data_IF_201432653586
#
_entry.id   IF_201432653586
#
_cell.length_a   1.000
_cell.length_b   1.000
_cell.length_c   1.000
_cell.angle_alpha   90.00
_cell.angle_beta   90.00
_cell.angle_gamma   90.00
#
_symmetry.space_group_name_H-M   'P 1'
#
loop_
_entity.id
_entity.type
_entity.pdbx_description
1 polymer ?
#
# COMPACT_ATOMS: atom_id res chain seq x y z
N UNK A 1 -60.20 -6.77 36.89
CA UNK A 1 -58.58 -6.58 37.64
C UNK A 1 -57.56 -7.15 35.83
N UNK A 2 -57.97 -5.69 35.60
CA UNK A 2 -56.95 -5.81 33.78
C UNK A 2 -55.64 -5.54 33.67
N UNK A 3 -54.90 -7.24 34.03
CA UNK A 3 -53.79 -6.78 33.38
C UNK A 3 -53.33 -6.91 32.34
N UNK A 4 -52.80 -5.43 32.24
CA UNK A 4 -52.03 -5.33 30.58
C UNK A 4 -50.98 -5.67 30.16
N UNK A 5 -50.42 -6.66 29.64
CA UNK A 5 -49.19 -6.76 28.73
C UNK A 5 -48.66 -6.00 28.01
N UNK A 6 -47.40 -5.32 28.97
CA UNK A 6 -46.38 -4.67 27.95
C UNK A 6 -45.69 -5.38 27.24
N UNK A 7 -45.68 -5.08 25.87
CA UNK A 7 -44.67 -5.87 24.90
C UNK A 7 -43.20 -4.63 24.77
N UNK A 8 -42.46 -5.14 25.98
CA UNK A 8 -41.23 -4.17 25.50
C UNK A 8 -40.50 -4.60 23.87
N UNK A 9 -40.91 -3.99 23.43
CA UNK A 9 -40.13 -3.78 21.77
C UNK A 9 -38.40 -3.66 22.24
N UNK A 10 -37.16 -4.57 22.11
CA UNK A 10 -36.31 -4.01 22.37
C UNK A 10 -36.11 -3.74 21.12
N UNK A 11 -35.58 -2.34 20.51
CA UNK A 11 -35.02 -2.28 19.53
C UNK A 11 -33.55 -2.29 19.37
N UNK A 12 -32.90 -3.32 18.89
CA UNK A 12 -31.63 -3.39 18.61
C UNK A 12 -31.32 -2.52 17.42
N UNK A 13 -30.57 -1.15 18.05
CA UNK A 13 -30.07 -0.37 17.13
C UNK A 13 -28.90 -0.93 16.32
N UNK A 14 -29.37 -1.51 15.41
CA UNK A 14 -27.80 -2.15 14.09
C UNK A 14 -27.50 -0.95 13.69
N UNK A 15 -26.13 0.00 14.01
CA UNK A 15 -25.79 1.00 13.10
C UNK A 15 -25.23 0.30 12.12
N UNK A 16 -25.59 0.39 11.47
CA UNK A 16 -25.74 0.38 9.92
C UNK A 16 -24.56 1.56 9.21
N UNK A 17 -23.24 1.79 9.77
CA UNK A 17 -22.32 2.09 9.48
C UNK A 17 -22.44 2.69 7.95
N UNK A 18 -23.27 4.20 7.75
CA UNK A 18 -23.26 4.31 6.30
C UNK A 18 -21.67 5.09 6.04
N UNK A 19 -21.24 4.99 4.18
CA UNK A 19 -19.50 5.89 4.19
C UNK A 19 -19.87 6.65 5.02
N UNK A 20 -18.71 7.40 5.69
CA UNK A 20 -18.35 8.10 6.60
C UNK A 20 -16.50 9.00 6.13
N UNK A 21 -17.03 10.03 5.91
CA UNK A 21 -15.58 10.85 6.14
C UNK A 21 -15.48 11.70 7.18
N UNK A 22 -14.52 11.70 8.11
CA UNK A 22 -14.37 11.70 9.60
C UNK A 22 -12.98 12.82 9.54
N UNK A 23 -13.02 13.86 9.89
CA UNK A 23 -12.50 14.68 10.76
C UNK A 23 -11.96 14.42 12.13
N UNK A 24 -10.79 13.77 12.50
CA UNK A 24 -10.38 13.48 14.23
C UNK A 24 -9.37 13.93 14.11
N UNK A 25 -8.64 13.89 15.29
CA UNK A 25 -7.23 14.06 15.85
C UNK A 25 -6.91 13.33 16.87
N UNK A 26 -5.44 12.89 17.01
CA UNK A 26 -5.20 12.40 18.37
C UNK A 26 -4.17 13.73 18.53
N UNK A 27 -4.20 13.45 20.21
CA UNK A 27 -2.90 13.80 21.17
C UNK A 27 -1.81 13.22 20.74
N UNK A 28 -0.30 13.80 20.59
CA UNK A 28 0.78 12.86 20.49
C UNK A 28 1.97 13.81 20.31
N UNK A 29 3.16 13.52 21.83
CA UNK A 29 3.90 14.42 21.67
C UNK A 29 3.42 15.66 22.25
N UNK A 30 2.60 15.78 22.92
CA UNK A 30 1.73 17.67 23.18
C UNK A 30 1.37 18.24 21.98
N UNK A 31 1.31 17.38 20.69
CA UNK A 31 1.13 18.12 19.71
C UNK A 31 -0.63 17.58 19.32
N UNK A 32 -1.67 18.53 19.02
CA UNK A 32 -3.01 17.83 18.57
C UNK A 32 -2.52 16.99 17.12
N UNK A 33 -2.54 16.35 16.28
CA UNK A 33 -2.17 16.26 15.09
C UNK A 33 -3.23 15.45 14.48
N UNK A 34 -4.41 15.71 13.24
CA UNK A 34 -4.89 15.98 13.01
C UNK A 34 -4.69 15.13 11.29
N UNK A 35 -6.24 14.40 11.33
CA UNK A 35 -6.28 13.47 10.04
C UNK A 35 -7.44 13.46 9.35
N UNK A 36 -7.70 13.21 7.94
CA UNK A 36 -9.35 12.87 7.81
C UNK A 36 -9.65 11.56 7.32
N UNK A 37 -10.19 10.17 8.48
CA UNK A 37 -10.59 9.23 8.49
C UNK A 37 -11.32 8.98 6.86
N UNK A 38 -11.06 8.48 6.26
CA UNK A 38 -12.36 7.59 4.82
C UNK A 38 -12.87 6.12 5.26
N UNK A 39 -14.33 5.77 6.03
CA UNK A 39 -14.23 4.47 6.39
C UNK A 39 -15.74 3.97 5.09
N UNK A 40 -15.59 3.35 4.30
CA UNK A 40 -16.23 2.62 3.21
C UNK A 40 -17.53 2.24 3.39
N UNK A 41 -18.77 2.57 2.85
CA UNK A 41 -20.07 2.09 3.08
C UNK A 41 -20.01 0.40 3.09
N UNK A 42 -18.59 -0.12 2.89
CA UNK A 42 -18.39 -1.91 2.86
C UNK A 42 -18.19 -2.13 3.66
N UNK A 43 -17.32 -1.24 4.80
CA UNK A 43 -16.25 -1.48 5.93
C UNK A 43 -18.07 -2.73 6.81
N UNK A 44 -17.15 -3.83 7.00
CA UNK A 44 -17.78 -4.68 8.24
C UNK A 44 -16.75 -4.89 9.44
N UNK A 45 -17.15 -4.69 10.80
CA UNK A 45 -16.31 -4.50 12.19
C UNK A 45 -16.31 -6.65 12.36
N UNK A 46 -16.85 -6.94 11.20
CA UNK A 46 -16.85 -8.85 11.85
C UNK A 46 -15.62 -9.27 10.86
N UNK A 47 -15.47 -8.33 9.73
CA UNK A 47 -14.25 -8.92 8.74
C UNK A 47 -12.95 -7.73 9.07
N UNK A 48 -11.66 -8.27 9.59
CA UNK A 48 -10.30 -7.21 9.62
C UNK A 48 -10.29 -6.41 7.90
N UNK A 49 -10.09 -5.37 8.52
CA UNK A 49 -9.87 -4.50 6.77
C UNK A 49 -8.68 -3.74 6.95
N UNK A 50 -8.06 -4.05 5.68
CA UNK A 50 -7.03 -3.30 5.18
C UNK A 50 -6.76 -1.83 5.39
N UNK A 51 -5.85 -0.94 5.95
CA UNK A 51 -5.56 0.56 6.08
C UNK A 51 -4.45 0.73 5.32
N UNK A 52 -4.95 2.24 4.24
CA UNK A 52 -4.31 3.02 3.47
C UNK A 52 -3.97 4.50 4.33
N UNK A 53 -2.60 4.23 4.43
CA UNK A 53 -2.13 5.52 4.65
C UNK A 53 -1.72 6.53 3.20
N UNK A 54 -2.43 7.79 2.94
CA UNK A 54 -1.94 8.63 2.07
C UNK A 54 -1.75 10.01 2.76
N UNK A 55 -0.36 10.08 2.34
CA UNK A 55 0.33 11.60 2.90
C UNK A 55 0.43 12.56 2.11
N UNK A 56 0.05 13.35 2.27
CA UNK A 56 -0.03 14.55 1.39
C UNK A 56 1.59 15.51 0.81
N UNK A 57 1.95 16.06 -0.58
CA UNK A 57 2.82 16.72 -0.45
C UNK A 57 3.22 18.12 0.37
N UNK A 58 4.28 18.46 0.54
CA UNK A 58 5.11 19.48 0.88
C UNK A 58 3.99 21.00 0.38
N UNK A 59 3.76 21.28 1.54
CA UNK A 59 2.68 23.02 1.08
C UNK A 59 1.16 22.65 1.36
N UNK A 60 0.83 21.39 0.99
CA UNK A 60 -0.63 20.85 1.16
C UNK A 60 -0.76 20.21 1.96
N UNK A 61 -2.88 19.50 2.20
CA UNK A 61 -2.83 18.92 3.26
C UNK A 61 -3.81 18.15 2.90
N UNK A 62 -4.33 17.11 4.43
CA UNK A 62 -5.14 15.87 4.04
C UNK A 62 -6.30 15.83 3.04
N UNK A 63 -7.08 17.13 3.09
CA UNK A 63 -8.04 17.21 2.56
C UNK A 63 -8.13 17.49 0.72
N UNK A 64 -6.73 18.12 0.44
CA UNK A 64 -6.18 18.09 -0.66
C UNK A 64 -6.16 16.65 -0.92
N UNK A 65 -5.08 16.04 -0.39
CA UNK A 65 -4.57 14.59 -0.63
C UNK A 65 -5.49 13.73 -0.72
N UNK A 66 -6.75 13.80 -0.27
CA UNK A 66 -7.67 12.73 -0.36
C UNK A 66 -8.93 13.43 -1.88
N UNK A 67 -8.68 14.18 -2.07
CA UNK A 67 -8.77 14.71 -3.73
C UNK A 67 -7.95 13.99 -4.62
N UNK A 68 -6.92 14.60 -4.70
CA UNK A 68 -5.26 14.38 -5.72
C UNK A 68 -5.23 12.89 -5.79
N UNK A 69 -4.52 12.10 -4.96
CA UNK A 69 -4.80 10.68 -4.40
C UNK A 69 -6.36 9.91 -4.01
N UNK A 70 -7.09 10.12 -4.71
CA UNK A 70 -8.82 9.65 -4.78
C UNK A 70 -8.78 8.63 -4.71
N UNK A 71 -8.67 7.75 -3.32
CA UNK A 71 -9.37 5.85 -3.47
C UNK A 71 -10.50 5.46 -2.80
N UNK A 72 -11.49 6.66 -2.64
CA UNK A 72 -12.63 6.68 -1.98
C UNK A 72 -13.61 5.24 -3.01
N UNK A 73 -13.34 5.64 -3.97
CA UNK A 73 -13.94 4.82 -4.27
C UNK A 73 -14.13 3.34 -5.20
N UNK A 74 -12.53 3.26 -4.84
CA UNK A 74 -12.06 1.87 -4.95
C UNK A 74 -12.45 1.50 -3.73
N UNK A 75 -11.93 2.15 -2.30
CA UNK A 75 -12.20 1.70 -1.25
C UNK A 75 -14.07 1.34 -0.80
N UNK A 76 -14.49 1.58 -1.26
CA UNK A 76 -16.01 1.21 -1.89
C UNK A 76 -16.09 0.04 -1.81
N UNK A 77 -15.98 -0.38 -2.87
CA UNK A 77 -15.46 -1.92 -3.62
C UNK A 77 -14.29 -2.60 -3.04
N UNK A 78 -13.27 -1.81 -1.89
CA UNK A 78 -12.60 -3.23 -2.11
C UNK A 78 -12.60 -3.55 -0.64
N UNK A 79 -13.24 -2.52 0.39
CA UNK A 79 -13.42 -2.99 1.64
C UNK A 79 -12.55 -2.12 2.96
N UNK A 80 -11.38 -1.28 2.55
CA UNK A 80 -10.23 -0.77 2.67
C UNK A 80 -10.56 0.63 3.54
N UNK A 81 -9.96 0.62 4.87
CA UNK A 81 -9.85 2.37 5.44
C UNK A 81 -8.69 2.67 4.63
N UNK A 82 -9.12 4.42 4.76
CA UNK A 82 -8.10 5.40 4.29
C UNK A 82 -7.89 6.23 5.36
N UNK A 83 -6.55 6.39 5.74
CA UNK A 83 -5.56 7.65 6.58
C UNK A 83 -5.49 8.58 5.80
N UNK A 84 -6.00 9.98 6.01
CA UNK A 84 -4.95 10.80 5.14
C UNK A 84 -4.67 12.27 6.34
N UNK A 85 -3.47 11.65 6.92
CA UNK A 85 -2.90 12.19 8.24
C UNK A 85 -2.41 14.14 7.51
N UNK A 86 -2.16 14.89 8.51
CA UNK A 86 -2.05 16.30 8.36
C UNK A 86 -0.40 16.10 8.96
N UNK A 87 0.25 16.87 7.69
CA UNK A 87 2.09 17.09 8.30
C UNK A 87 1.65 18.47 9.54
N UNK A 88 2.70 18.58 10.23
CA UNK A 88 2.90 19.67 11.12
C UNK A 88 3.22 20.83 10.17
N UNK A 89 3.64 22.31 10.86
CA UNK A 89 3.94 23.10 10.39
C UNK A 89 5.77 23.19 10.64
N UNK A 90 6.43 23.36 9.77
CA UNK A 90 7.69 23.99 9.25
C UNK A 90 7.98 25.30 9.60
N UNK A 91 9.07 25.89 10.04
CA UNK A 91 10.09 26.95 10.17
C UNK A 91 9.56 28.08 9.35
N UNK A 92 8.94 27.83 8.00
CA UNK A 92 8.78 28.39 6.76
C UNK A 92 6.89 28.88 7.03
N UNK A 93 6.58 28.16 7.62
CA UNK A 93 5.23 28.00 7.97
C UNK A 93 4.04 27.23 6.87
N UNK A 94 5.02 26.23 6.53
CA UNK A 94 4.36 25.24 5.11
C UNK A 94 3.94 23.70 6.07
N UNK A 95 2.74 22.64 5.70
CA UNK A 95 2.88 21.84 5.89
C UNK A 95 3.73 20.70 5.58
N UNK A 96 3.77 20.02 6.56
CA UNK A 96 5.45 18.97 5.84
C UNK A 96 5.04 17.49 7.09
N UNK A 97 5.92 16.79 6.33
CA UNK A 97 6.15 15.82 7.25
C UNK A 97 7.71 15.74 7.43
N UNK A 98 8.40 15.38 8.74
CA UNK A 98 10.02 15.46 8.07
C UNK A 98 10.37 13.80 7.83
N UNK A 99 11.11 13.90 6.82
CA UNK A 99 11.40 13.52 5.92
C UNK A 99 12.77 13.59 5.85
N UNK A 100 13.89 13.90 6.44
CA UNK A 100 15.20 13.87 6.48
C UNK A 100 15.66 15.20 5.92
N UNK A 101 14.71 15.96 5.42
CA UNK A 101 14.87 17.56 5.05
C UNK A 101 14.15 18.13 5.48
N UNK A 102 14.64 19.65 5.58
CA UNK A 102 13.09 20.91 5.73
C UNK A 102 13.62 20.79 7.50
N UNK A 103 14.29 20.21 8.05
CA UNK A 103 15.08 20.75 9.36
C UNK A 103 14.39 20.76 10.30
N UNK A 104 13.16 19.86 10.44
CA UNK A 104 12.29 19.46 11.19
C UNK A 104 12.79 18.48 12.40
N UNK A 105 12.18 18.45 13.54
CA UNK A 105 12.48 17.53 14.62
C UNK A 105 11.14 16.70 15.19
N UNK A 106 10.14 16.89 14.21
CA UNK A 106 9.12 16.00 14.34
C UNK A 106 9.39 14.85 14.16
N UNK A 107 8.83 13.87 15.15
CA UNK A 107 8.35 12.20 14.73
C UNK A 107 7.20 11.85 14.24
N UNK A 108 7.16 12.42 12.67
CA UNK A 108 6.28 10.92 11.86
C UNK A 108 5.94 10.28 11.64
N UNK A 109 6.84 9.17 12.20
CA UNK A 109 6.54 7.89 12.35
C UNK A 109 6.34 7.64 13.34
N UNK A 110 6.99 7.61 14.38
CA UNK A 110 6.06 7.46 16.37
C UNK A 110 4.69 7.79 16.36
N UNK A 111 4.40 9.10 15.47
CA UNK A 111 3.29 9.71 15.18
C UNK A 111 1.83 8.70 14.07
N UNK A 112 2.47 8.80 13.02
CA UNK A 112 2.24 7.33 12.16
C UNK A 112 1.44 5.57 12.94
N UNK A 113 3.06 5.36 13.66
CA UNK A 113 2.29 3.90 14.72
C UNK A 113 1.21 4.42 15.49
N UNK A 114 1.50 5.90 16.27
CA UNK A 114 0.01 5.74 17.35
C UNK A 114 -0.87 6.11 16.61
N UNK A 115 -1.09 6.26 15.34
CA UNK A 115 -2.01 6.47 14.97
C UNK A 115 -2.70 5.16 14.21
N UNK A 116 -1.75 4.19 13.25
CA UNK A 116 -2.26 2.86 13.48
C UNK A 116 -2.76 2.02 14.56
N UNK A 117 -2.60 2.70 16.25
CA UNK A 117 -2.91 1.82 17.22
C UNK A 117 -4.16 2.56 17.55
N UNK A 118 -4.41 3.87 17.45
CA UNK A 118 -5.79 4.71 17.98
C UNK A 118 -6.85 4.23 16.74
N UNK A 119 -6.49 4.41 15.44
CA UNK A 119 -7.44 3.83 14.13
C UNK A 119 -8.15 1.85 14.73
N UNK A 120 -6.76 1.21 15.33
CA UNK A 120 -7.00 -0.21 15.37
C UNK A 120 -7.80 -0.70 16.77
N UNK A 121 -7.64 0.43 17.55
CA UNK A 121 -8.94 0.28 18.68
C UNK A 121 -10.27 0.43 18.37
N UNK A 122 -10.56 1.60 17.32
CA UNK A 122 -11.70 1.54 16.91
C UNK A 122 -12.51 0.64 15.69
N UNK A 123 -11.40 0.13 14.96
CA UNK A 123 -11.45 -0.40 13.54
C UNK A 123 -10.96 -1.81 14.01
N UNK A 124 -11.90 -2.70 13.25
CA UNK A 124 -11.31 -4.15 12.94
C UNK A 124 -10.05 -3.84 11.82
N UNK A 125 -9.07 -3.55 12.30
CA UNK A 125 -7.77 -3.27 11.12
C UNK A 125 -7.44 -4.65 11.16
N UNK A 126 -6.94 -5.10 9.79
CA UNK A 126 -5.96 -6.48 9.54
C UNK A 126 -4.83 -5.77 9.53
N UNK A 127 -4.00 -6.26 10.62
CA UNK A 127 -2.24 -5.94 11.00
C UNK A 127 -1.87 -5.90 10.23
N UNK A 128 -1.99 -6.91 9.38
CA UNK A 128 -1.28 -7.45 8.29
C UNK A 128 -0.81 -6.73 6.97
N UNK A 129 -2.31 -6.22 6.91
CA UNK A 129 -2.17 -5.08 5.58
C UNK A 129 -2.82 -3.65 5.97
N UNK A 130 -1.59 -2.96 6.12
CA UNK A 130 -1.45 -1.79 6.98
C UNK A 130 0.17 -1.15 5.19
N UNK A 131 -0.69 -0.26 4.58
CA UNK A 131 0.33 0.07 3.34
C UNK A 131 -0.01 1.86 3.51
N UNK A 132 1.20 2.08 2.90
CA UNK A 132 2.00 3.85 2.79
C UNK A 132 2.02 3.87 1.94
N UNK A 133 1.02 5.29 1.34
CA UNK A 133 1.11 5.95 0.17
C UNK A 133 1.41 7.33 0.32
N UNK A 134 1.63 8.13 -0.57
CA UNK A 134 1.55 9.54 -0.95
C UNK A 134 2.50 10.13 -1.80
N UNK A 135 1.95 11.44 -2.23
CA UNK A 135 3.01 12.22 -3.29
C UNK A 135 3.82 13.11 -2.82
N UNK A 136 5.18 13.31 -3.42
CA UNK A 136 6.19 14.26 -2.97
C UNK A 136 6.35 14.04 -1.88
N UNK A 137 6.61 14.97 -0.60
CA UNK A 137 7.02 14.56 0.52
C UNK A 137 5.89 13.43 1.44
N UNK A 138 5.13 13.37 1.03
CA UNK A 138 4.47 11.64 1.18
C UNK A 138 4.85 10.78 0.81
N UNK A 139 5.12 10.70 -0.41
CA UNK A 139 5.79 9.60 -0.71
C UNK A 139 7.32 9.15 -0.31
N UNK A 140 7.88 10.42 -0.13
CA UNK A 140 9.17 10.38 0.94
C UNK A 140 8.73 9.97 2.07
N UNK A 141 7.65 10.54 2.79
CA UNK A 141 7.40 9.81 3.68
C UNK A 141 6.66 8.09 3.83
N UNK A 142 6.32 7.50 2.94
CA UNK A 142 6.24 5.94 2.45
C UNK A 142 7.48 5.18 2.33
N UNK A 143 8.22 5.71 1.98
CA UNK A 143 9.53 4.75 2.19
C UNK A 143 10.26 5.07 3.26
N UNK A 144 10.37 6.09 4.03
CA UNK A 144 10.55 6.47 5.48
C UNK A 144 9.97 5.59 6.39
N UNK A 145 8.84 5.14 6.20
CA UNK A 145 8.05 4.17 6.99
C UNK A 145 8.33 2.77 6.20
N UNK A 146 8.57 2.61 5.31
CA UNK A 146 9.06 0.95 4.79
C UNK A 146 10.47 0.81 5.31
N UNK A 147 11.29 2.00 6.08
CA UNK A 147 12.77 1.82 6.37
C UNK A 147 12.60 1.72 7.99
N UNK A 148 11.89 2.06 8.81
CA UNK A 148 11.93 2.63 10.18
C UNK A 148 10.13 1.80 11.05
N UNK A 149 9.56 1.66 10.16
CA UNK A 149 8.34 0.60 10.75
C UNK A 149 7.83 -0.37 9.87
N UNK A 150 8.81 -0.97 9.24
CA UNK A 150 8.54 -2.27 8.28
C UNK A 150 7.85 -3.03 9.12
N UNK A 151 8.20 -3.21 10.64
CA UNK A 151 6.95 -3.95 11.81
C UNK A 151 5.64 -3.69 11.35
N UNK A 152 4.89 -3.08 11.01
CA UNK A 152 3.91 -2.68 10.71
C UNK A 152 2.99 -2.43 9.23
N UNK A 153 4.13 -2.02 8.33
CA UNK A 153 3.95 -1.46 6.99
C UNK A 153 4.13 -2.74 6.16
N UNK A 154 2.80 -3.12 5.30
CA UNK A 154 3.68 -4.62 4.66
C UNK A 154 3.49 -4.26 3.16
N UNK A 155 3.29 -2.98 2.28
CA UNK A 155 3.83 -2.55 1.49
C UNK A 155 3.79 -0.99 1.07
N UNK A 156 4.53 -0.29 0.54
CA UNK A 156 4.33 1.04 0.21
C UNK A 156 4.26 1.31 -1.44
N UNK A 157 3.61 2.41 -1.64
CA UNK A 157 3.87 3.06 -2.72
C UNK A 157 4.62 4.51 -2.84
N UNK A 158 5.17 5.40 -3.76
CA UNK A 158 5.62 6.53 -3.74
C UNK A 158 5.09 7.39 -5.33
N UNK A 159 4.09 8.03 -5.30
CA UNK A 159 4.11 9.24 -6.40
C UNK A 159 4.93 10.23 -6.30
N UNK A 160 5.83 10.54 -7.33
CA UNK A 160 6.85 11.44 -7.59
C UNK A 160 7.51 12.43 -6.23
N UNK A 161 7.91 11.08 -5.25
CA UNK A 161 8.33 11.19 -4.39
C UNK A 161 9.58 10.24 -4.66
N UNK A 162 10.77 10.37 -3.69
CA UNK A 162 11.87 9.31 -3.31
C UNK A 162 12.30 9.26 -2.42
N UNK A 163 13.37 8.96 -1.41
CA UNK A 163 14.09 8.92 -0.08
C UNK A 163 15.45 9.41 -0.23
N UNK A 164 15.29 10.31 0.95
CA UNK A 164 16.58 11.17 1.25
C UNK A 164 17.95 10.75 1.54
N UNK A 165 19.46 10.73 0.59
CA UNK A 165 20.64 9.43 1.07
C UNK A 165 20.66 9.17 2.43
N UNK A 166 20.69 9.61 3.68
CA UNK A 166 20.65 9.56 4.40
C UNK A 166 19.89 8.58 5.10
N UNK A 167 18.40 8.66 4.90
CA UNK A 167 17.16 7.81 5.08
C UNK A 167 17.83 6.45 4.44
N UNK A 168 17.53 6.57 3.23
CA UNK A 168 18.46 4.98 2.30
C UNK A 168 19.54 4.66 3.37
N UNK A 169 20.46 5.32 3.18
CA UNK A 169 21.74 4.41 3.85
C UNK A 169 21.19 3.83 5.38
N UNK A 170 20.41 4.10 6.01
CA UNK A 170 19.95 3.71 7.43
C UNK A 170 19.16 3.04 7.10
N UNK A 171 18.28 2.90 5.99
CA UNK A 171 17.19 1.80 5.76
C UNK A 171 17.77 0.30 5.72
N UNK A 172 16.61 -0.01 6.92
CA UNK A 172 16.98 -1.63 7.55
C UNK A 172 15.91 -2.46 8.02
N UNK A 173 14.75 -2.55 6.82
CA UNK A 173 13.14 -3.21 7.22
C UNK A 173 13.73 -4.78 7.41
N UNK A 174 12.51 -5.17 8.44
CA UNK A 174 12.80 -6.48 9.24
C UNK A 174 11.98 -7.56 8.20
N UNK A 175 11.68 -6.95 7.37
CA UNK A 175 10.91 -7.95 6.26
C UNK A 175 11.15 -7.77 4.69
N UNK A 176 11.22 -8.49 4.09
CA UNK A 176 11.26 -8.15 2.26
C UNK A 176 9.94 -7.13 1.81
N UNK A 177 9.92 -6.52 1.54
CA UNK A 177 9.20 -5.09 1.47
C UNK A 177 8.34 -4.94 0.13
N UNK A 178 7.27 -5.18 -0.71
CA UNK A 178 6.89 -4.40 -2.06
C UNK A 178 6.46 -3.37 -1.68
N UNK A 179 7.71 -2.71 -3.14
CA UNK A 179 7.37 -1.32 -3.35
C UNK A 179 7.01 -1.05 -5.02
N UNK A 180 6.57 0.14 -4.86
CA UNK A 180 5.55 0.53 -5.59
C UNK A 180 6.23 1.76 -6.12
N UNK A 181 7.01 2.56 -7.15
CA UNK A 181 7.36 3.69 -7.65
C UNK A 181 6.83 4.12 -8.97
N UNK A 182 5.96 5.71 -8.55
CA UNK A 182 5.12 6.12 -10.13
C UNK A 182 6.24 7.22 -10.18
N UNK A 183 6.71 8.20 -11.04
CA UNK A 183 7.46 9.02 -11.29
C UNK A 183 7.52 9.38 -12.70
N UNK A 184 7.50 11.24 -13.01
CA UNK A 184 7.55 11.76 -14.30
C UNK A 184 9.38 11.84 -14.48
N UNK A 185 9.58 11.20 -15.41
CA UNK A 185 11.08 11.75 -15.96
C UNK A 185 11.25 12.93 -16.50
N UNK A 186 10.29 13.67 -16.50
CA UNK A 186 10.69 14.95 -16.37
C UNK A 186 10.22 16.22 -15.34
N UNK A 187 10.07 15.32 -14.03
CA UNK A 187 9.84 15.93 -13.13
C UNK A 187 10.04 16.73 -12.62
N UNK A 188 10.13 17.86 -12.42
CA UNK A 188 11.23 19.74 -12.01
C UNK A 188 10.93 19.70 -10.50
N UNK A 189 10.13 18.88 -9.89
CA UNK A 189 10.49 19.25 -8.63
C UNK A 189 10.71 18.32 -7.58
N UNK A 190 10.81 17.17 -7.54
CA UNK A 190 11.87 15.95 -7.28
C UNK A 190 12.65 15.36 -8.76
N UNK A 191 13.55 15.40 -8.83
CA UNK A 191 14.19 14.75 -10.59
C UNK A 191 14.27 13.60 -10.23
N UNK A 192 13.67 12.84 -11.54
CA UNK A 192 14.26 11.58 -11.50
C UNK A 192 15.55 11.06 -11.47
N UNK A 193 16.52 12.01 -11.71
CA UNK A 193 17.82 11.82 -11.20
C UNK A 193 18.58 11.93 -9.95
N UNK A 194 17.60 12.31 -9.74
CA UNK A 194 17.89 12.53 -8.02
C UNK A 194 18.22 14.43 -7.95
N UNK A 195 18.25 14.77 -6.50
CA UNK A 195 18.31 16.32 -5.79
C UNK A 195 19.51 15.89 -5.30
N UNK A 196 21.06 16.98 -5.69
CA UNK A 196 22.33 16.58 -4.42
C UNK A 196 21.92 17.08 -3.20
N UNK A 197 22.23 15.69 -2.40
CA UNK A 197 21.67 15.80 -1.40
C UNK A 197 20.22 15.77 -0.20
N UNK A 198 19.14 15.71 -1.02
CA UNK A 198 18.12 15.37 -0.46
C UNK A 198 17.28 14.66 -1.18
N UNK A 199 17.30 13.92 -2.27
CA UNK A 199 16.48 13.02 -2.77
C UNK A 199 17.65 11.98 -3.78
N UNK A 200 16.95 11.00 -3.64
CA UNK A 200 17.63 9.71 -4.57
C UNK A 200 17.42 9.67 -5.84
N UNK A 201 18.50 9.32 -6.63
CA UNK A 201 17.74 8.77 -7.99
C UNK A 201 16.87 8.22 -7.83
N UNK A 202 15.52 7.93 -8.79
CA UNK A 202 14.75 7.24 -8.91
C UNK A 202 15.29 5.53 -9.16
N UNK A 203 15.91 5.65 -9.81
CA UNK A 203 16.64 3.98 -10.17
C UNK A 203 17.60 3.59 -9.28
N UNK A 204 18.15 4.67 -8.26
CA UNK A 204 18.99 4.24 -6.82
C UNK A 204 18.37 3.36 -5.83
N UNK A 205 16.77 4.36 -5.52
CA UNK A 205 15.44 3.16 -5.06
C UNK A 205 15.51 2.24 -4.93
N UNK A 206 14.94 1.75 -6.64
CA UNK A 206 14.64 1.07 -7.50
C UNK A 206 15.56 -0.49 -7.17
N UNK A 207 17.20 0.16 -7.46
CA UNK A 207 17.93 -1.05 -7.18
C UNK A 207 18.16 -1.46 -5.79
N UNK A 208 18.03 -0.51 -4.66
CA UNK A 208 18.06 -0.61 -3.07
C UNK A 208 16.84 -1.61 -3.01
N UNK A 209 15.62 -1.45 -2.97
CA UNK A 209 14.64 -2.51 -2.94
C UNK A 209 14.72 -3.50 -3.77
N UNK A 210 14.70 -3.69 -4.76
CA UNK A 210 15.15 -4.63 -5.82
C UNK A 210 16.09 -5.69 -4.85
N UNK A 211 17.37 -5.20 -4.58
CA UNK A 211 18.54 -5.92 -4.20
C UNK A 211 17.98 -6.43 -2.87
N UNK A 212 17.32 -5.70 -1.68
CA UNK A 212 17.24 -6.04 -0.63
C UNK A 212 16.14 -7.28 -0.69
N UNK A 213 15.22 -7.28 -1.11
CA UNK A 213 13.99 -8.36 -1.75
C UNK A 213 14.70 -9.04 -2.17
N UNK A 214 15.52 -9.48 -2.89
CA UNK A 214 16.38 -10.65 -3.92
C UNK A 214 15.57 -10.73 -5.06
N UNK A 215 14.76 -9.53 -5.59
CA UNK A 215 14.22 -9.73 -6.77
C UNK A 215 15.77 -10.26 -8.30
N UNK A 216 14.55 -10.68 -9.27
CA UNK A 216 15.35 -10.92 -10.50
C UNK A 216 16.49 -9.60 -10.77
N UNK A 217 17.58 -9.71 -11.10
CA UNK A 217 18.49 -8.54 -11.84
C UNK A 217 17.85 -7.79 -12.52
N UNK A 218 17.30 -8.60 -13.71
CA UNK A 218 16.54 -7.14 -14.53
C UNK A 218 14.85 -7.81 -14.71
N UNK A 219 14.45 -6.50 -14.59
CA UNK A 219 12.89 -6.25 -15.08
C UNK A 219 12.57 -6.49 -15.84
N UNK A 220 11.15 -7.26 -16.18
CA UNK A 220 10.41 -7.57 -16.92
C UNK A 220 9.61 -5.77 -17.84
N UNK A 221 10.09 -5.42 -18.56
CA UNK A 221 9.49 -4.19 -19.03
C UNK A 221 8.57 -4.24 -20.16
N UNK A 222 7.31 -3.73 -19.59
CA UNK A 222 6.36 -3.34 -20.58
C UNK A 222 5.80 -2.12 -21.07
N UNK A 223 5.60 -1.55 -22.40
CA UNK A 223 5.49 0.04 -22.46
C UNK A 223 4.06 -0.70 -22.87
N UNK A 224 3.14 0.34 -21.57
CA UNK A 224 1.35 0.51 -21.27
C UNK A 224 1.10 1.29 -22.92
N UNK A 225 -0.37 0.93 -23.30
CA UNK A 225 -0.97 1.62 -24.04
C UNK A 225 -0.59 3.27 -23.85
N UNK A 226 -0.56 3.91 -24.90
CA UNK A 226 -0.79 5.28 -24.76
C UNK A 226 -2.14 5.60 -25.17
N UNK A 227 -3.42 5.98 -24.34
CA UNK A 227 -4.84 5.98 -24.26
C UNK A 227 -4.65 7.25 -24.56
N UNK A 228 -4.33 8.23 -23.62
CA UNK A 228 -4.66 10.16 -24.31
C UNK A 228 -3.40 10.48 -24.73
N UNK A 229 -3.54 10.59 -26.19
CA UNK A 229 -2.89 10.76 -26.93
C UNK A 229 -2.14 12.71 -27.16
N UNK A 230 -3.22 13.58 -25.98
CA UNK A 230 -3.22 14.62 -26.05
C UNK A 230 -2.21 15.19 -24.40
N UNK A 231 -1.84 14.25 -23.40
CA UNK A 231 -0.87 14.49 -22.59
C UNK A 231 0.33 15.14 -22.66
N UNK A 232 1.12 14.62 -23.67
CA UNK A 232 2.66 14.61 -24.16
C UNK A 232 3.22 13.40 -23.47
N UNK A 233 2.72 12.41 -22.69
CA UNK A 233 3.13 11.30 -22.12
C UNK A 233 2.75 10.26 -22.57
N UNK A 234 3.67 8.82 -22.02
CA UNK A 234 3.67 7.72 -22.33
C UNK A 234 4.34 7.10 -21.00
N UNK A 235 3.62 5.98 -20.72
CA UNK A 235 4.02 4.88 -19.52
C UNK A 235 4.55 3.67 -20.04
N UNK A 236 5.78 3.91 -19.32
CA UNK A 236 6.91 2.18 -19.09
C UNK A 236 6.36 1.53 -18.02
N UNK A 237 6.14 0.18 -17.70
CA UNK A 237 6.03 -0.51 -16.18
C UNK A 237 7.51 -1.39 -16.60
N UNK A 238 8.31 -0.87 -15.41
CA UNK A 238 9.00 -2.06 -14.87
C UNK A 238 8.75 -2.93 -13.95
N UNK A 239 8.92 -4.19 -13.61
CA UNK A 239 8.70 -5.22 -12.53
C UNK A 239 9.90 -6.14 -12.62
N UNK A 240 10.59 -5.92 -11.47
CA UNK A 240 11.48 -6.73 -10.95
C UNK A 240 10.87 -7.93 -9.18
N UNK A 241 10.60 -9.17 -10.51
CA UNK A 241 9.84 -9.82 -9.74
C UNK A 241 10.94 -10.91 -8.80
N UNK A 242 9.76 -12.21 -8.31
CA UNK A 242 10.45 -13.52 -7.76
C UNK A 242 11.20 -12.88 -6.53
N UNK A 243 11.06 -11.78 -6.02
CA UNK A 243 11.78 -11.21 -4.32
C UNK A 243 11.59 -12.63 -3.33
N UNK A 244 12.29 -12.21 -2.41
CA UNK A 244 12.01 -13.45 -1.08
C UNK A 244 10.24 -13.16 -0.85
N UNK A 245 9.71 -14.12 -0.87
CA UNK A 245 8.24 -14.17 -0.26
C UNK A 245 7.28 -13.51 -1.52
N UNK A 246 8.31 -13.66 -2.59
CA UNK A 246 7.30 -12.99 -3.41
C UNK A 246 6.88 -11.72 -3.70
N UNK A 247 7.98 -10.71 -2.66
CA UNK A 247 7.78 -9.51 -2.67
C UNK A 247 8.75 -8.40 -3.94
N UNK A 248 7.62 -8.21 -4.86
CA UNK A 248 7.94 -7.38 -5.97
C UNK A 248 8.51 -6.02 -6.12
N UNK A 249 9.14 -5.38 -6.47
CA UNK A 249 9.66 -4.30 -6.74
C UNK A 249 8.83 -3.74 -8.41
N UNK A 250 8.13 -2.32 -8.31
CA UNK A 250 7.27 -2.22 -9.40
C UNK A 250 7.64 -0.59 -10.28
N UNK A 251 7.73 -0.09 -10.93
CA UNK A 251 7.91 1.21 -11.34
C UNK A 251 7.28 1.77 -12.53
N UNK A 252 5.94 2.38 -12.68
CA UNK A 252 5.80 2.98 -13.65
C UNK A 252 6.23 4.44 -14.19
N UNK A 253 7.27 4.33 -14.96
CA UNK A 253 8.47 5.12 -15.46
C UNK A 253 7.23 6.43 -16.38
N UNK A 254 6.80 7.31 -15.96
CA UNK A 254 6.14 8.18 -16.79
C UNK A 254 7.20 9.03 -17.82
N UNK A 255 7.03 9.16 -19.24
CA UNK A 255 7.96 9.31 -20.15
C UNK A 255 7.44 10.72 -20.88
N UNK A 256 7.93 11.79 -20.28
CA UNK A 256 7.30 13.18 -20.51
C UNK A 256 6.27 13.86 -19.25
N UNK A 257 6.41 13.07 -18.20
CA UNK A 257 5.25 13.04 -17.32
C UNK A 257 6.35 14.48 -16.16
N UNK A 258 5.25 14.96 -15.33
CA UNK A 258 5.79 15.77 -14.80
C UNK A 258 5.43 15.17 -13.28
N UNK A 259 5.50 16.66 -11.93
CA UNK A 259 5.43 16.19 -11.04
C UNK A 259 3.85 16.20 -10.57
N UNK A 260 2.89 15.09 -10.78
CA UNK A 260 1.92 14.81 -10.59
C UNK A 260 1.13 14.03 -10.42
N UNK A 261 -0.06 13.32 -10.07
CA UNK A 261 -0.38 12.42 -10.05
C UNK A 261 -1.45 11.36 -10.99
N UNK A 262 -0.69 10.53 -11.87
CA UNK A 262 -1.89 10.61 -12.78
C UNK A 262 -3.25 9.93 -13.04
N UNK A 263 -3.68 10.30 -13.95
CA UNK A 263 -5.02 10.03 -14.23
C UNK A 263 -6.04 10.78 -13.09
N UNK A 264 -5.86 11.62 -12.24
CA UNK A 264 -6.67 12.68 -11.37
C UNK A 264 -6.91 14.13 -12.47
N UNK A 265 -8.16 14.38 -12.73
CA UNK A 265 -8.92 15.45 -13.23
C UNK A 265 -8.15 16.59 -12.96
N UNK A 266 -7.85 16.96 -11.58
CA UNK A 266 -7.07 18.05 -10.82
C UNK A 266 -5.89 17.93 -11.09
N UNK A 267 -4.94 17.11 -12.50
CA UNK A 267 -3.86 17.38 -12.75
C UNK A 267 -3.62 18.73 -13.24
N UNK A 268 -2.27 18.85 -13.33
CA UNK A 268 -2.10 19.93 -13.82
C UNK A 268 -1.42 19.70 -15.20
N UNK A 269 -0.77 20.84 -15.89
CA UNK A 269 -0.04 20.28 -16.93
C UNK A 269 1.02 19.24 -16.76
N UNK A 270 1.55 18.29 -17.77
CA UNK A 270 2.11 17.36 -17.74
C UNK A 270 1.92 15.94 -16.63
N UNK A 271 0.48 16.10 -16.22
CA UNK A 271 -0.29 15.03 -15.60
C UNK A 271 -0.58 13.66 -17.06
N UNK A 272 -0.32 12.44 -16.45
CA UNK A 272 -0.60 11.38 -17.49
C UNK A 272 -1.80 10.54 -17.46
N UNK A 273 -2.54 10.68 -18.48
CA UNK A 273 -4.42 10.43 -18.24
C UNK A 273 -3.90 8.65 -18.73
N UNK A 274 -3.30 8.27 -19.17
CA UNK A 274 -3.21 6.59 -19.19
C UNK A 274 -3.90 5.79 -18.42
N UNK A 275 -2.84 6.10 -17.13
CA UNK A 275 -3.37 5.08 -15.95
C UNK A 275 -3.33 6.36 -14.76
N UNK A 276 -4.70 5.44 -13.99
CA UNK A 276 -5.22 5.83 -12.95
C UNK A 276 -4.14 5.41 -11.75
N UNK A 277 -3.43 6.51 -10.74
CA UNK A 277 -2.37 5.96 -9.66
C UNK A 277 -2.89 5.69 -8.83
N UNK A 278 -4.23 5.86 -8.11
CA UNK A 278 -4.65 5.31 -7.01
C UNK A 278 -4.88 4.06 -7.72
N UNK A 279 -5.63 3.64 -8.85
CA UNK A 279 -5.80 2.24 -9.16
C UNK A 279 -4.83 1.09 -9.33
N UNK A 280 -3.76 1.68 -9.87
CA UNK A 280 -2.19 1.25 -9.56
C UNK A 280 -2.05 0.47 -8.46
N UNK A 281 -1.75 1.83 -7.81
CA UNK A 281 -1.00 1.70 -6.53
C UNK A 281 -2.29 0.56 -5.69
N UNK A 282 -3.58 0.29 -5.33
CA UNK A 282 -4.74 -0.27 -5.18
C UNK A 282 -4.78 -1.98 -5.64
N UNK A 283 -4.35 -1.80 -6.91
CA UNK A 283 -3.96 -3.21 -7.97
C UNK A 283 -2.65 -3.94 -7.11
N UNK A 284 -1.86 -3.09 -7.09
CA UNK A 284 -0.18 -3.54 -5.78
C UNK A 284 -0.72 -3.46 -4.61
N UNK A 285 -1.00 -2.94 -4.06
CA UNK A 285 -1.33 -3.34 -2.74
C UNK A 285 -1.91 -4.55 -1.99
N UNK A 286 -3.24 -4.95 -3.03
CA UNK A 286 -4.66 -6.02 -2.66
C UNK A 286 -3.84 -7.37 -2.76
N UNK A 287 -2.13 -7.04 -3.56
CA UNK A 287 -1.45 -8.66 -3.76
C UNK A 287 -1.03 -8.93 -2.41
N UNK A 288 -0.35 -8.22 -1.40
CA UNK A 288 0.24 -8.09 -0.64
C UNK A 288 -0.18 -8.08 1.03
N UNK A 289 0.27 -9.10 2.14
CA UNK A 289 0.31 -8.53 3.45
C UNK A 289 1.72 -8.67 4.16
N UNK A 290 2.01 -8.46 5.68
CA UNK A 290 3.39 -8.36 5.83
C UNK A 290 3.88 -9.35 5.90
N UNK A 291 3.78 -10.45 5.33
CA UNK A 291 4.31 -11.54 4.84
C UNK A 291 4.84 -11.46 3.49
N UNK A 292 4.86 -10.90 2.42
CA UNK A 292 5.09 -10.77 1.28
C UNK A 292 3.56 -10.71 0.31
N UNK A 293 3.82 -11.56 -0.46
CA UNK A 293 2.39 -12.11 -1.67
C UNK A 293 1.43 -12.64 -0.89
N UNK A 294 0.23 -12.56 -1.04
CA UNK A 294 -0.56 -13.37 -0.45
C UNK A 294 -0.93 -14.76 -1.34
N UNK A 295 -0.90 -15.95 -0.87
CA UNK A 295 -0.39 -16.99 -1.69
C UNK A 295 0.41 -17.22 -2.29
N UNK A 296 1.33 -16.62 -1.75
CA UNK A 296 3.12 -17.00 -2.42
C UNK A 296 3.54 -18.07 -1.85
N UNK A 297 3.89 -19.40 -3.10
CA UNK A 297 4.31 -20.39 -2.89
C UNK A 297 5.87 -19.89 -3.10
N UNK A 298 7.03 -20.23 -2.22
CA UNK A 298 7.96 -20.18 -2.16
C UNK A 298 8.65 -21.70 -2.13
N UNK A 299 7.52 -22.24 -1.63
CA UNK A 299 8.47 -24.20 -1.32
C UNK A 299 7.69 -24.78 -2.06
N UNK A 300 8.26 -25.79 -2.71
CA UNK A 300 7.82 -26.64 -3.69
C UNK A 300 7.51 -27.93 -2.34
N UNK A 301 8.30 -27.64 -1.28
CA UNK A 301 7.96 -28.36 0.17
C UNK A 301 6.81 -28.67 0.82
N UNK A 302 6.17 -27.88 0.39
CA UNK A 302 4.28 -27.68 1.36
C UNK A 302 4.26 -29.24 0.26
N UNK A 303 4.11 -30.56 1.84
CA UNK A 303 3.31 -31.26 1.75
C UNK A 303 2.01 -31.39 1.75
N UNK A 304 1.58 -31.39 0.23
CA UNK A 304 0.24 -31.31 0.28
C UNK A 304 -0.42 -32.57 0.95
N UNK A 305 -1.23 -32.05 1.70
CA UNK A 305 -2.39 -32.99 2.90
C UNK A 305 -3.21 -33.61 1.93
N UNK A 306 -2.82 -34.76 0.94
CA UNK A 306 -3.28 -35.14 0.20
C UNK A 306 -4.47 -36.14 0.59
N UNK A 307 -4.20 -36.67 1.85
CA UNK A 307 -5.04 -37.34 2.75
C UNK A 307 -6.56 -37.39 2.01
N UNK A 308 -7.11 -36.59 1.44
CA UNK A 308 -8.72 -36.65 1.00
C UNK A 308 -8.47 -36.59 -0.84
N UNK A 309 -7.42 -36.92 -1.13
CA UNK A 309 -7.24 -36.59 -2.58
C UNK A 309 -6.76 -37.78 -3.09
N UNK A 310 -6.28 -38.55 -2.16
CA UNK A 310 -5.33 -40.14 -2.46
C UNK A 310 -5.36 -41.29 -1.18
N UNK A 311 -6.47 -41.96 -1.40
CA UNK A 311 -6.99 -43.09 -1.45
C UNK A 311 -5.70 -44.18 -1.40
N UNK A 312 -5.01 -44.92 -0.31
CA UNK A 312 -4.39 -46.00 -0.72
C UNK A 312 -5.02 -47.20 0.23
N UNK A 313 -5.09 -48.27 -0.76
CA UNK A 313 -5.62 -49.29 -0.05
C UNK A 313 -4.60 -51.43 -0.60
N UNK A 314 -4.89 -52.05 0.02
CA UNK A 314 -5.30 -51.99 1.42
C UNK A 314 -3.90 -51.03 2.18
N UNK A 315 -4.03 -50.68 3.05
CA UNK A 315 -3.43 -50.07 4.28
C UNK A 315 -3.63 -50.59 5.53
N UNK A 316 -2.33 -51.32 6.22
CA UNK A 316 -1.12 -51.37 6.11
C UNK A 316 -1.13 -52.24 4.58
N UNK A 317 0.16 -51.61 3.67
CA UNK A 317 -0.04 -53.12 2.76
C UNK A 317 1.69 -53.99 2.65
N UNK A 318 1.39 -55.04 2.02
CA UNK A 318 2.63 -55.91 2.28
C UNK A 318 3.35 -56.62 1.04
N UNK A 319 2.97 -56.07 -0.12
CA UNK A 319 3.18 -56.12 -1.18
C UNK A 319 2.84 -55.36 -2.26
N UNK A 320 1.87 -54.97 -2.81
CA UNK A 320 1.18 -53.97 -3.65
C UNK A 320 0.35 -53.43 -2.88
N UNK A 321 0.12 -51.64 -3.37
CA UNK A 321 -0.93 -51.20 -2.90
C UNK A 321 -1.86 -50.90 -4.33
N UNK A 322 -3.36 -50.19 -4.07
CA UNK A 322 -3.86 -49.37 -4.88
C UNK A 322 -3.45 -47.90 -4.31
N UNK A 323 -3.35 -47.41 -5.53
CA UNK A 323 -3.61 -45.66 -5.84
C UNK A 323 -4.80 -44.95 -6.48
N UNK A 324 -5.70 -44.49 -5.59
CA UNK A 324 -6.67 -43.95 -6.15
C UNK A 324 -6.55 -42.22 -5.74
N UNK A 325 -7.07 -41.24 -6.99
CA UNK A 325 -6.69 -40.39 -7.23
C UNK A 325 -8.23 -39.61 -7.57
N UNK A 326 -8.63 -39.12 -6.70
CA UNK A 326 -9.79 -38.29 -6.72
C UNK A 326 -9.50 -36.66 -7.61
N UNK A 327 -9.17 -36.65 -9.13
CA UNK A 327 -8.78 -35.05 -9.77
C UNK A 327 -10.37 -35.02 -10.51
N UNK A 328 -10.54 -33.77 -10.34
CA UNK A 328 -11.09 -33.13 -11.77
C UNK A 328 -10.30 -32.36 -12.73
N UNK A 329 -9.28 -32.96 -13.27
CA UNK A 329 -8.38 -32.94 -14.46
C UNK A 329 -7.57 -33.98 -14.92
N UNK A 330 -7.07 -34.04 -15.94
CA UNK A 330 -5.77 -34.51 -16.48
C UNK A 330 -4.30 -34.27 -16.15
N UNK A 331 -4.07 -35.37 -15.24
CA UNK A 331 -2.77 -34.63 -14.69
C UNK A 331 -2.02 -36.24 -15.08
N UNK A 332 -0.45 -35.78 -15.26
CA UNK A 332 0.51 -37.03 -15.79
C UNK A 332 1.42 -37.23 -14.58
N UNK A 333 1.32 -38.37 -14.08
CA UNK A 333 2.00 -38.74 -13.05
C UNK A 333 3.36 -39.61 -13.55
N UNK A 334 4.35 -39.11 -13.05
CA UNK A 334 5.93 -40.03 -13.36
C UNK A 334 6.25 -40.53 -12.30
N UNK A 335 6.30 -42.03 -11.64
CA UNK A 335 6.24 -42.75 -11.26
C UNK A 335 8.15 -42.69 -11.06
#
# INVERSE_FOLDING_TARGET
MNFIFSLLLVLIAGSYAGQQTIYDTIEHNAIERDFILYVPNSYNPATPAPLIFNFHGYTSNALQQMWYGDFRAIADTAGFIIAHPNGTIDGLGNTHFNVGWGGSSIDDVDFTNALIDSLSSNYNIDQNRIYSTGMSNGGFMSFLLACELSNRIAAVASVTGSIAPAQLAACNPQHPTPVLQIHGDSDGTVPYNGGAGWSEPVNSVLSYWSGYNNCLASPVVTNLPDIDLSDGSTVKHYLYKDGDNCADVEHFKIIGGDHTWPGNFIGGAGTNYDINGSMEIWKFFSKYDINGKIECITDLTRTLDLSNLVQLFPNPAKENFHLNIESKGNHVITI
#
